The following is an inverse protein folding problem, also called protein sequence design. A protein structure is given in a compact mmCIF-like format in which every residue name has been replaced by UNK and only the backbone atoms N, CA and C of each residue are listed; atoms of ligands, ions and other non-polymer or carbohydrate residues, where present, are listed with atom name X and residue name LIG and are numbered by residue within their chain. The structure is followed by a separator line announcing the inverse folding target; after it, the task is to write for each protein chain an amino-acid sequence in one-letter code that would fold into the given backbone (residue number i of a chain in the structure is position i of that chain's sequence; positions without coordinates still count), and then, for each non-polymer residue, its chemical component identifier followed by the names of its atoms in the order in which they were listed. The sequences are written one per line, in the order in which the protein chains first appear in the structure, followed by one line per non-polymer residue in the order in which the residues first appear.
data_IF_277540228787
#
_entry.id   IF_277540228787
#
_cell.length_a   1.000
_cell.length_b   1.000
_cell.length_c   1.000
_cell.angle_alpha   90.00
_cell.angle_beta   90.00
_cell.angle_gamma   90.00
#
_symmetry.space_group_name_H-M   'P 1'
#
loop_
_entity.id
_entity.type
_entity.pdbx_description
1 polymer ?
#
# COMPACT_ATOMS: atom_id res chain seq x y z
N UNK A 1 -6.65 10.89 -0.44
CA UNK A 1 -6.22 10.84 -1.42
C UNK A 1 -4.77 11.66 -1.65
N UNK A 2 -4.50 12.49 -1.71
CA UNK A 2 -2.82 12.71 -1.53
C UNK A 2 -1.90 11.99 -0.94
N UNK A 3 -2.40 11.90 0.51
CA UNK A 3 -1.66 11.14 1.15
C UNK A 3 -1.36 9.73 0.87
N UNK A 4 -2.62 8.96 0.75
CA UNK A 4 -2.79 7.47 0.23
C UNK A 4 -1.75 7.26 -1.37
N UNK A 5 -1.67 8.07 -1.94
CA UNK A 5 -1.10 8.29 -3.30
C UNK A 5 0.79 8.27 -3.15
N UNK A 6 0.97 9.61 -2.00
CA UNK A 6 2.41 8.96 -1.49
C UNK A 6 3.05 8.37 -1.13
N UNK A 7 2.26 7.37 0.11
CA UNK A 7 2.46 6.53 0.82
C UNK A 7 2.74 4.97 -0.10
N UNK A 8 1.28 5.17 -1.37
CA UNK A 8 1.54 4.27 -2.45
C UNK A 8 2.95 4.19 -3.27
N UNK A 9 3.37 5.36 -3.28
CA UNK A 9 4.73 5.49 -4.47
C UNK A 9 5.81 5.44 -3.52
N UNK A 10 5.58 5.41 -2.03
CA UNK A 10 6.59 5.59 -1.25
C UNK A 10 7.13 3.58 -1.01
N UNK A 11 5.89 3.11 -1.12
CA UNK A 11 6.04 1.31 -0.85
C UNK A 11 6.76 0.84 -2.33
N UNK A 12 6.31 1.10 -3.46
CA UNK A 12 6.68 0.90 -4.40
C UNK A 12 8.28 1.09 -5.02
N UNK A 13 8.81 2.47 -4.70
CA UNK A 13 9.90 3.14 -4.23
C UNK A 13 10.84 1.92 -3.47
N UNK A 14 10.61 1.86 -2.29
CA UNK A 14 11.16 0.70 -1.56
C UNK A 14 11.35 -0.82 -1.65
N UNK A 15 10.00 -1.28 -3.15
CA UNK A 15 10.23 -2.27 -3.56
C UNK A 15 9.66 -3.09 -2.52
N UNK A 16 9.00 -2.15 -1.85
CA UNK A 16 7.88 -3.43 -0.64
C UNK A 16 6.56 -3.76 -1.28
N UNK A 17 6.36 -3.55 -2.41
CA UNK A 17 4.80 -3.62 -3.13
C UNK A 17 5.21 -3.48 -4.64
N UNK A 18 4.97 -4.96 -5.68
CA UNK A 18 5.17 -4.63 -7.17
C UNK A 18 4.51 -3.55 -8.15
N UNK A 19 4.79 -3.32 -9.14
CA UNK A 19 4.10 -2.59 -10.20
C UNK A 19 2.77 -3.20 -10.30
N UNK A 20 2.37 -3.87 -10.54
CA UNK A 20 0.83 -4.72 -10.06
C UNK A 20 0.44 -4.11 -9.27
N UNK A 21 0.76 -4.77 -8.05
CA UNK A 21 0.01 -4.05 -6.35
C UNK A 21 -0.06 -2.73 -6.61
N UNK A 22 0.71 -1.69 -7.01
CA UNK A 22 1.06 -0.43 -7.05
C UNK A 22 -0.02 0.30 -8.16
N UNK A 23 -0.65 -0.19 -9.05
CA UNK A 23 -1.49 0.03 -10.03
C UNK A 23 -2.97 -0.13 -9.76
N UNK A 24 -3.12 -1.72 -8.96
CA UNK A 24 -4.56 -1.66 -8.28
C UNK A 24 -4.81 -1.06 -7.47
N UNK A 25 -3.70 -0.47 -6.24
CA UNK A 25 -3.97 0.01 -5.60
C UNK A 25 -4.33 1.78 -5.81
N UNK A 26 -3.22 1.47 -6.72
CA UNK A 26 -3.82 3.01 -7.43
C UNK A 26 -5.06 3.50 -7.62
N UNK A 27 -5.46 2.61 -8.61
CA UNK A 27 -6.95 2.59 -9.07
C UNK A 27 -7.87 2.66 -7.69
N UNK A 28 -7.97 1.49 -6.94
CA UNK A 28 -8.90 1.87 -5.69
C UNK A 28 -8.63 2.86 -5.01
N UNK A 29 -7.93 3.90 -4.82
CA UNK A 29 -7.80 5.36 -4.55
C UNK A 29 -7.89 6.36 -4.89
N UNK A 30 -7.86 6.07 -6.19
CA UNK A 30 -8.57 7.19 -7.50
C UNK A 30 -10.63 6.71 -7.21
N UNK A 31 -10.79 5.37 -6.81
CA UNK A 31 -12.07 5.31 -6.15
C UNK A 31 -12.48 5.77 -5.17
N UNK A 32 -11.90 6.11 -4.48
CA UNK A 32 -12.03 6.21 -3.05
C UNK A 32 -12.28 5.30 -2.34
N UNK A 33 -12.00 4.03 -2.34
CA UNK A 33 -11.95 2.99 -1.76
C UNK A 33 -11.05 2.76 -0.12
N UNK A 34 -10.47 4.03 0.32
CA UNK A 34 -9.85 3.96 1.79
C UNK A 34 -10.22 5.24 2.13
N UNK A 35 -10.80 4.87 3.40
CA UNK A 35 -10.78 6.00 4.63
C UNK A 35 -9.97 6.88 4.81
N UNK A 36 -8.52 6.26 5.03
CA UNK A 36 -7.67 6.52 5.53
C UNK A 36 -5.99 5.91 5.09
N UNK A 37 -5.05 6.30 5.63
CA UNK A 37 -3.90 5.93 4.71
C UNK A 37 -3.60 4.08 5.68
N UNK A 38 -3.87 4.26 6.53
CA UNK A 38 -3.85 3.13 7.46
C UNK A 38 -4.82 2.38 6.77
N UNK A 39 -6.13 2.50 6.55
CA UNK A 39 -6.95 1.25 6.11
C UNK A 39 -6.61 1.14 4.65
N UNK A 40 -5.74 1.73 4.52
CA UNK A 40 -5.18 0.95 2.73
C UNK A 40 -4.05 0.41 2.80
N UNK A 41 -3.37 0.63 4.07
CA UNK A 41 -2.11 -0.16 4.54
C UNK A 41 -2.46 -1.53 5.18
N UNK A 42 -3.53 -1.58 6.09
CA UNK A 42 -4.28 -2.76 6.36
C UNK A 42 -4.88 -3.70 5.49
N UNK A 43 -5.50 -2.88 4.41
CA UNK A 43 -5.49 -3.57 3.59
C UNK A 43 -4.53 -4.60 2.70
N UNK A 44 -3.29 -3.87 1.98
CA UNK A 44 -2.29 -4.06 1.21
C UNK A 44 -1.31 -5.51 2.48
N UNK A 45 -1.55 -5.19 3.85
CA UNK A 45 -1.07 -6.09 4.75
C UNK A 45 -1.97 -7.55 4.34
N UNK A 46 -3.05 -7.20 4.54
CA UNK A 46 -3.85 -8.50 4.39
C UNK A 46 -4.19 -9.36 3.80
N UNK A 47 -4.17 -8.75 2.28
CA UNK A 47 -3.67 -9.56 1.18
C UNK A 47 -2.55 -10.33 0.86
N UNK A 48 -1.74 -9.97 1.66
CA UNK A 48 -0.33 -10.82 2.31
C UNK A 48 0.52 -10.33 0.62
N UNK A 49 0.45 -8.60 -0.01
CA UNK A 49 0.69 -7.96 -1.15
C UNK A 49 1.94 -7.18 -0.54
N UNK A 50 2.90 -7.62 0.00
CA UNK A 50 3.72 -7.03 1.15
C UNK A 50 5.22 -7.74 1.35
N UNK A 51 6.18 -7.70 0.79
CA UNK A 51 7.24 -8.86 0.47
C UNK A 51 7.48 -9.46 1.99
N UNK A 52 7.89 -10.32 2.47
CA UNK A 52 8.03 -10.41 3.42
C UNK A 52 9.38 -9.88 4.46
N UNK A 53 10.04 -9.21 3.50
CA UNK A 53 10.65 -8.24 4.51
C UNK A 53 10.18 -6.70 5.42
N UNK A 54 8.05 -6.85 4.82
CA UNK A 54 8.04 -5.82 5.37
C UNK A 54 7.35 -6.25 6.68
N UNK A 55 6.56 -7.29 7.04
CA UNK A 55 6.44 -8.04 7.88
C UNK A 55 6.77 -7.36 9.64
N UNK A 56 8.33 -7.44 9.08
CA UNK A 56 9.24 -6.91 10.62
C UNK A 56 8.97 -5.12 10.41
N UNK A 57 8.66 -4.40 9.55
CA UNK A 57 8.89 -3.09 9.20
C UNK A 57 7.51 -2.52 10.48
N UNK A 58 6.49 -3.07 10.56
CA UNK A 58 5.13 -2.66 10.83
C UNK A 58 4.78 -2.97 12.12
N UNK A 59 4.96 -3.70 12.24
CA UNK A 59 4.69 -4.71 13.77
C UNK A 59 5.84 -4.33 14.72
N UNK A 60 6.35 -3.38 14.76
CA UNK A 60 7.29 -2.96 15.75
C UNK A 60 7.15 -1.48 16.00
#
# INVERSE_FOLDING_TARGET
VRAQRRKLKELREKKLIDVSTYRRIYRMVKAGAFKSTSDMVMYLRNLKLIERKLHYVFDG
#
